data_IF_019248806219
#
_entry.id   IF_019248806219
#
_cell.length_a   1.000
_cell.length_b   1.000
_cell.length_c   1.000
_cell.angle_alpha   90.00
_cell.angle_beta   90.00
_cell.angle_gamma   90.00
#
_symmetry.space_group_name_H-M   'P 1'
#
loop_
_entity.id
_entity.type
_entity.pdbx_description
1 polymer ?
#
# COMPACT_ATOMS: atom_id res chain seq x y z
N UNK A 1 -0.15 53.02 -25.68
CA UNK A 1 -0.25 52.09 -25.07
C UNK A 1 -1.08 50.75 -25.90
N UNK A 2 -0.07 49.73 -25.83
CA UNK A 2 -0.64 48.32 -26.54
C UNK A 2 -1.34 47.00 -25.43
N UNK A 3 -2.39 46.91 -25.76
CA UNK A 3 -2.98 45.91 -25.19
C UNK A 3 -3.44 46.32 -23.08
N UNK A 4 -3.22 47.55 -23.04
CA UNK A 4 -3.56 48.43 -21.74
C UNK A 4 -2.77 48.28 -20.91
N UNK A 5 -0.44 48.20 -21.97
CA UNK A 5 0.10 48.26 -21.18
C UNK A 5 1.54 48.82 -21.61
N UNK A 6 2.22 49.43 -20.42
CA UNK A 6 3.22 50.43 -21.11
C UNK A 6 2.28 51.91 -20.87
N UNK A 7 3.39 53.36 -21.29
CA UNK A 7 2.98 54.37 -21.08
C UNK A 7 2.25 54.56 -22.30
N UNK A 8 1.60 56.20 -21.99
CA UNK A 8 0.39 56.54 -22.97
C UNK A 8 1.10 57.04 -23.93
N UNK A 9 2.51 58.06 -23.14
CA UNK A 9 3.30 58.62 -24.01
C UNK A 9 4.87 58.73 -23.52
N UNK A 10 5.49 58.92 -24.44
CA UNK A 10 7.07 58.56 -24.40
C UNK A 10 7.54 60.38 -23.47
N UNK A 11 6.80 61.38 -23.81
CA UNK A 11 7.08 62.32 -23.04
C UNK A 11 6.85 62.85 -21.79
N UNK A 12 7.95 63.07 -21.12
CA UNK A 12 8.04 63.46 -19.29
C UNK A 12 8.58 62.10 -18.64
N UNK A 13 8.11 60.94 -19.54
CA UNK A 13 8.92 59.88 -18.82
C UNK A 13 10.24 59.36 -18.68
N UNK A 14 11.38 60.72 -19.59
CA UNK A 14 12.80 60.76 -19.46
C UNK A 14 13.19 59.01 -19.99
N UNK A 15 12.58 58.83 -20.40
CA UNK A 15 13.00 57.24 -21.40
C UNK A 15 12.67 56.71 -22.77
N UNK A 16 12.99 56.09 -23.55
CA UNK A 16 12.33 55.40 -24.63
C UNK A 16 11.26 54.81 -24.82
N UNK A 17 10.77 54.72 -23.63
CA UNK A 17 9.33 53.83 -23.81
C UNK A 17 9.42 52.53 -24.31
N UNK A 18 10.07 51.98 -24.57
CA UNK A 18 10.38 50.46 -25.18
C UNK A 18 9.94 49.63 -23.80
N UNK A 19 8.77 48.94 -23.92
CA UNK A 19 8.23 48.07 -23.56
C UNK A 19 8.52 46.56 -23.83
N UNK A 20 9.11 45.66 -22.72
CA UNK A 20 9.21 44.19 -23.28
C UNK A 20 8.22 43.44 -22.29
N UNK A 21 7.95 42.03 -22.93
CA UNK A 21 7.51 40.98 -22.32
C UNK A 21 8.11 40.65 -21.39
N UNK A 22 7.51 40.29 -19.89
CA UNK A 22 8.53 39.58 -18.82
C UNK A 22 8.53 37.89 -19.52
N UNK A 23 9.71 37.52 -19.36
CA UNK A 23 10.72 36.23 -20.06
C UNK A 23 9.64 35.04 -18.49
N UNK A 24 9.97 35.82 -17.29
CA UNK A 24 10.03 34.80 -16.01
C UNK A 24 8.21 34.78 -15.61
N UNK A 25 7.16 35.61 -16.60
CA UNK A 25 6.17 35.46 -16.36
C UNK A 25 5.06 34.55 -16.47
N UNK A 26 4.96 33.46 -15.64
CA UNK A 26 4.43 32.06 -15.62
C UNK A 26 2.99 32.46 -15.65
N UNK A 27 2.06 32.01 -17.18
CA UNK A 27 0.83 32.12 -16.59
C UNK A 27 0.28 31.41 -16.01
N UNK A 28 -0.59 31.73 -15.02
CA UNK A 28 -1.89 31.11 -13.89
C UNK A 28 -2.43 29.77 -15.16
N UNK A 29 -2.72 28.90 -14.87
CA UNK A 29 -3.33 27.93 -15.61
C UNK A 29 -4.70 28.41 -15.22
N UNK A 30 -5.76 28.53 -16.57
CA UNK A 30 -7.16 29.22 -15.81
C UNK A 30 -7.68 27.63 -15.59
N UNK A 31 -7.68 27.30 -14.32
CA UNK A 31 -8.00 26.60 -14.14
C UNK A 31 -9.76 26.25 -14.36
N UNK A 32 -9.99 25.70 -15.72
CA UNK A 32 -11.57 25.28 -16.26
C UNK A 32 -11.84 23.77 -15.61
N UNK A 33 -11.78 24.13 -14.46
CA UNK A 33 -12.35 22.76 -14.21
C UNK A 33 -13.86 22.45 -15.05
N UNK A 34 -13.17 21.36 -16.02
CA UNK A 34 -14.67 20.55 -16.73
C UNK A 34 -14.91 19.59 -15.28
N UNK A 35 -16.04 20.26 -14.86
CA UNK A 35 -17.00 19.11 -13.96
C UNK A 35 -16.91 17.82 -15.12
N UNK A 36 -16.25 16.94 -15.20
CA UNK A 36 -16.14 15.68 -16.05
C UNK A 36 -16.54 15.06 -14.71
N UNK A 37 -17.51 14.00 -14.79
CA UNK A 37 -18.19 13.34 -13.82
C UNK A 37 -17.35 12.81 -13.47
N UNK A 38 -17.50 12.12 -11.74
CA UNK A 38 -16.41 11.00 -11.17
C UNK A 38 -16.25 9.56 -12.01
N UNK A 39 -15.23 9.62 -12.50
CA UNK A 39 -14.58 8.57 -13.08
C UNK A 39 -14.44 7.11 -12.26
N UNK A 40 -15.35 6.52 -12.39
CA UNK A 40 -14.73 5.47 -11.80
C UNK A 40 -13.02 5.18 -11.02
N UNK A 41 -12.74 5.06 -10.15
CA UNK A 41 -11.72 5.71 -9.43
C UNK A 41 -11.04 6.76 -9.46
N UNK A 42 -11.92 7.75 -9.76
CA UNK A 42 -11.95 9.66 -8.76
C UNK A 42 -11.93 9.10 -7.69
N UNK A 43 -11.00 9.84 -6.63
CA UNK A 43 -11.15 9.38 -4.91
C UNK A 43 -10.00 8.27 -4.34
N UNK A 44 -9.65 7.41 -5.14
CA UNK A 44 -8.58 6.55 -5.05
C UNK A 44 -7.55 7.21 -4.93
N UNK A 45 -7.09 8.71 -5.25
CA UNK A 45 -5.82 9.65 -5.37
C UNK A 45 -4.95 9.44 -4.16
N UNK A 46 -4.97 8.91 -2.57
CA UNK A 46 -4.08 8.78 -1.43
C UNK A 46 -4.41 7.45 -1.48
N UNK A 47 -4.40 6.14 -2.30
CA UNK A 47 -4.65 4.94 -2.40
C UNK A 47 -3.24 4.28 -3.25
N UNK A 48 -3.30 5.06 -4.65
CA UNK A 48 -2.66 4.74 -5.27
C UNK A 48 -1.13 4.06 -5.24
N UNK A 49 -0.57 3.99 -4.51
CA UNK A 49 0.28 3.35 -4.01
C UNK A 49 0.53 2.05 -3.04
N UNK A 50 0.10 0.88 -3.64
CA UNK A 50 0.21 -0.30 -3.02
C UNK A 50 1.38 -0.51 -2.51
N UNK A 51 1.63 -1.29 -1.22
CA UNK A 51 2.88 -1.42 -0.11
C UNK A 51 3.39 -2.22 -1.45
N UNK A 52 5.07 -2.36 -1.31
CA UNK A 52 5.83 -3.48 -2.20
C UNK A 52 5.91 -4.19 -1.33
N UNK A 53 5.86 -5.35 -1.34
CA UNK A 53 6.33 -6.75 0.04
C UNK A 53 7.72 -6.73 -0.08
N UNK A 54 8.77 -6.85 -0.75
CA UNK A 54 10.06 -6.78 -0.71
C UNK A 54 10.43 -5.42 0.23
N UNK A 55 10.08 -4.86 0.07
CA UNK A 55 10.24 -3.11 1.24
C UNK A 55 9.95 -3.48 2.26
N UNK A 56 9.11 -4.38 2.79
CA UNK A 56 8.12 -4.45 4.09
C UNK A 56 9.36 -5.83 4.81
N UNK A 57 9.10 -6.71 3.93
CA UNK A 57 10.25 -8.30 4.31
C UNK A 57 12.12 -7.60 4.69
N UNK A 58 12.33 -6.69 3.93
CA UNK A 58 13.84 -5.88 3.78
C UNK A 58 13.82 -4.79 5.38
N UNK A 59 12.45 -4.31 5.74
CA UNK A 59 12.77 -3.69 6.96
C UNK A 59 12.36 -4.97 7.83
N UNK A 60 12.15 -5.73 8.00
CA UNK A 60 11.23 -6.83 9.10
C UNK A 60 13.11 -7.34 8.93
N UNK A 61 13.80 -8.14 7.95
CA UNK A 61 15.03 -7.88 8.43
C UNK A 61 15.97 -7.77 8.91
N UNK A 62 16.15 -6.06 8.45
CA UNK A 62 16.68 -5.34 8.88
C UNK A 62 16.68 -4.65 10.68
N UNK A 63 15.32 -4.69 11.14
CA UNK A 63 14.73 -4.75 12.42
C UNK A 63 15.59 -6.27 13.37
N UNK A 64 15.30 -7.16 12.73
CA UNK A 64 15.64 -8.22 13.22
C UNK A 64 17.32 -8.07 13.56
N UNK A 65 18.31 -7.86 12.31
CA UNK A 65 19.60 -7.79 12.49
C UNK A 65 19.94 -6.70 13.54
N UNK A 66 19.06 -5.68 13.32
CA UNK A 66 19.41 -3.97 14.80
C UNK A 66 19.14 -4.25 15.98
N UNK A 67 18.26 -6.11 16.29
CA UNK A 67 18.12 -6.51 17.66
C UNK A 67 19.09 -7.10 18.21
N UNK A 68 19.97 -7.91 17.20
CA UNK A 68 21.04 -9.01 17.54
C UNK A 68 22.11 -8.06 17.26
N UNK A 69 22.56 -7.25 16.63
CA UNK A 69 23.67 -6.24 17.04
C UNK A 69 23.20 -5.92 18.82
N UNK A 70 21.99 -5.09 18.68
CA UNK A 70 22.20 -4.96 20.06
C UNK A 70 22.00 -5.61 21.44
N UNK A 71 22.04 -6.70 20.99
CA UNK A 71 22.53 -7.89 22.15
C UNK A 71 23.22 -8.17 22.17
N UNK A 72 24.30 -8.53 20.93
CA UNK A 72 25.83 -8.40 21.14
C UNK A 72 26.72 -7.71 21.89
N UNK A 73 26.43 -6.34 21.63
CA UNK A 73 26.80 -5.34 22.35
C UNK A 73 26.57 -5.14 23.60
N UNK A 74 25.61 -5.83 24.18
CA UNK A 74 24.97 -5.91 25.58
C UNK A 74 26.10 -7.33 26.42
N UNK A 75 25.85 -8.17 25.76
CA UNK A 75 26.65 -9.20 26.01
C UNK A 75 27.77 -9.27 26.03
N UNK A 76 28.85 -8.34 25.43
CA UNK A 76 30.06 -7.80 25.00
C UNK A 76 30.12 -7.06 26.67
N UNK A 77 28.92 -5.87 26.45
CA UNK A 77 29.52 -4.93 27.88
C UNK A 77 29.19 -6.44 29.01
N UNK A 78 28.63 -7.67 29.16
CA UNK A 78 28.82 -8.12 30.25
C UNK A 78 29.82 -8.83 30.66
N UNK A 79 30.20 -8.82 29.56
CA UNK A 79 32.01 -10.03 29.19
C UNK A 79 31.82 -11.25 29.17
N UNK A 80 30.54 -11.56 28.10
CA UNK A 80 30.48 -13.44 27.92
C UNK A 80 32.10 -13.35 26.96
N UNK A 81 31.88 -14.68 26.72
CA UNK A 81 32.86 -15.33 25.93
C UNK A 81 32.27 -15.25 24.72
N UNK A 82 33.10 -15.02 23.59
CA UNK A 82 32.61 -15.07 21.84
C UNK A 82 31.86 -16.44 21.74
N UNK A 83 31.96 -17.29 22.45
CA UNK A 83 31.72 -18.40 22.06
C UNK A 83 30.31 -18.71 22.57
N UNK A 84 29.61 -18.56 24.21
CA UNK A 84 28.36 -18.37 24.60
C UNK A 84 27.57 -17.06 24.10
N UNK A 85 28.28 -16.05 23.39
CA UNK A 85 27.23 -15.06 23.00
C UNK A 85 27.01 -15.59 21.13
N UNK A 86 27.59 -16.15 20.79
CA UNK A 86 27.41 -17.04 19.54
C UNK A 86 26.41 -17.54 19.59
N UNK A 87 26.03 -18.58 20.75
CA UNK A 87 25.03 -19.54 21.20
C UNK A 87 23.35 -18.83 21.24
N UNK A 88 23.85 -17.63 22.09
CA UNK A 88 22.55 -16.72 22.62
C UNK A 88 22.42 -15.77 21.47
N UNK A 89 23.19 -15.65 20.36
CA UNK A 89 22.15 -14.59 19.10
C UNK A 89 21.83 -16.10 18.88
N UNK A 90 22.12 -17.16 18.29
CA UNK A 90 21.34 -18.15 17.11
C UNK A 90 20.18 -18.45 18.05
N UNK A 91 20.44 -18.47 19.28
CA UNK A 91 19.17 -18.41 20.14
C UNK A 91 18.00 -17.37 19.95
N UNK A 92 18.39 -16.12 19.97
CA UNK A 92 17.57 -15.02 19.67
C UNK A 92 16.76 -15.04 18.46
N UNK A 93 18.01 -15.31 17.11
CA UNK A 93 17.26 -15.34 15.79
C UNK A 93 16.38 -15.90 15.77
N UNK A 94 16.21 -17.52 16.20
CA UNK A 94 15.16 -18.54 16.10
C UNK A 94 13.97 -18.15 16.54
N UNK A 95 14.31 -17.00 18.02
CA UNK A 95 13.04 -16.52 19.10
C UNK A 95 12.26 -15.30 18.23
N UNK A 96 12.99 -14.14 17.25
CA UNK A 96 13.03 -13.53 16.76
C UNK A 96 11.90 -13.67 15.46
N UNK A 97 12.10 -15.08 15.01
CA UNK A 97 11.43 -15.56 13.65
C UNK A 97 10.42 -16.29 13.99
N UNK A 98 10.49 -16.91 15.06
CA UNK A 98 9.30 -17.72 15.73
C UNK A 98 8.54 -17.17 16.06
N UNK A 99 8.45 -15.86 16.94
CA UNK A 99 7.89 -14.22 17.12
C UNK A 99 6.51 -14.06 15.87
N UNK A 100 7.73 -13.65 14.60
CA UNK A 100 7.36 -13.10 13.64
C UNK A 100 6.31 -14.06 12.66
N UNK A 101 6.58 -15.18 12.63
CA UNK A 101 5.19 -16.14 12.20
C UNK A 101 4.25 -16.13 12.56
N UNK A 102 4.48 -15.97 14.39
CA UNK A 102 3.23 -16.31 15.26
C UNK A 102 2.27 -15.31 14.76
N UNK A 103 2.91 -14.09 14.69
CA UNK A 103 2.38 -12.71 14.67
C UNK A 103 1.72 -12.13 13.08
N UNK A 104 2.15 -13.01 12.15
CA UNK A 104 1.38 -13.19 11.09
C UNK A 104 0.40 -13.96 10.88
N UNK A 105 0.12 -14.83 11.44
CA UNK A 105 -1.00 -15.66 11.77
C UNK A 105 -2.24 -15.19 12.84
N UNK A 106 -2.10 -14.22 13.72
CA UNK A 106 -2.99 -13.48 14.49
C UNK A 106 -3.22 -12.26 13.42
N UNK A 107 -2.97 -12.22 12.72
CA UNK A 107 -2.69 -10.39 12.07
C UNK A 107 -2.91 -9.43 12.25
N UNK A 108 -1.95 -9.56 13.79
CA UNK A 108 -1.60 -8.77 14.57
C UNK A 108 -0.43 -8.60 14.48
N UNK A 109 -0.06 -7.79 12.69
CA UNK A 109 1.41 -6.88 12.71
C UNK A 109 1.14 -5.31 13.72
N UNK A 110 1.75 -5.90 15.01
CA UNK A 110 2.14 -4.86 15.89
C UNK A 110 3.67 -5.10 16.04
N UNK A 111 3.30 -3.94 14.61
CA UNK A 111 4.98 -2.87 15.39
C UNK A 111 4.29 -1.87 16.37
N UNK A 112 4.61 -2.15 17.71
CA UNK A 112 4.28 -2.19 18.95
C UNK A 112 5.05 -0.27 19.06
N UNK A 113 6.13 -0.05 17.89
CA UNK A 113 6.56 1.40 17.78
C UNK A 113 5.87 2.09 16.49
N UNK A 114 5.29 2.98 17.13
CA UNK A 114 4.69 3.61 16.08
C UNK A 114 5.31 4.09 14.78
N UNK A 115 4.60 3.69 13.76
CA UNK A 115 4.88 3.57 12.52
C UNK A 115 5.69 5.15 12.14
N UNK A 116 6.87 5.34 12.12
CA UNK A 116 7.49 7.09 11.84
C UNK A 116 6.62 7.15 10.32
N UNK A 117 6.72 8.13 10.16
CA UNK A 117 6.02 9.12 9.04
C UNK A 117 7.22 8.70 8.32
N UNK A 118 8.55 8.66 8.33
CA UNK A 118 9.29 8.36 6.84
C UNK A 118 9.01 6.84 6.25
N UNK A 119 8.40 6.31 6.72
CA UNK A 119 8.14 4.87 6.79
C UNK A 119 6.62 4.58 5.56
N UNK A 120 6.85 4.82 4.48
CA UNK A 120 6.01 4.96 3.33
C UNK A 120 4.61 3.97 3.06
N UNK A 121 5.60 2.92 3.38
CA UNK A 121 5.30 1.52 2.66
C UNK A 121 4.49 0.58 4.08
N UNK A 122 5.57 0.95 5.38
CA UNK A 122 4.31 0.79 6.21
C UNK A 122 2.77 1.83 6.31
N UNK A 123 3.16 2.86 6.18
CA UNK A 123 2.12 3.49 6.37
C UNK A 123 0.67 2.96 5.70
N UNK A 124 1.66 3.11 3.81
CA UNK A 124 0.56 2.64 3.05
C UNK A 124 0.21 0.76 3.46
N UNK A 125 0.46 0.23 3.87
CA UNK A 125 -0.28 -1.45 4.36
C UNK A 125 -0.36 -1.09 5.72
N UNK A 126 -0.99 -0.12 6.66
CA UNK A 126 -1.91 0.21 7.57
C UNK A 126 -3.23 0.77 6.93
N UNK A 127 -2.81 1.39 6.02
CA UNK A 127 -3.44 2.53 5.23
C UNK A 127 -4.62 1.56 4.54
N UNK A 128 -4.01 0.28 3.74
CA UNK A 128 -4.72 -0.53 3.27
C UNK A 128 -5.85 -1.03 3.83
N UNK A 129 -5.37 -1.81 4.95
CA UNK A 129 -6.30 -2.64 5.94
C UNK A 129 -7.04 -1.69 6.58
N UNK A 130 -6.69 -0.55 6.94
CA UNK A 130 -7.67 0.74 7.17
C UNK A 130 -8.67 0.62 6.36
N UNK A 131 -8.14 0.66 5.40
CA UNK A 131 -9.39 0.93 4.18
C UNK A 131 -10.50 -0.26 4.09
N UNK A 132 -10.00 -1.77 3.77
CA UNK A 132 -10.58 -2.55 4.15
C UNK A 132 -11.35 -2.96 4.96
N UNK A 133 -10.87 -2.91 5.85
CA UNK A 133 -12.04 -3.05 7.54
C UNK A 133 -13.13 -1.85 7.17
N UNK A 134 -12.34 -0.90 6.52
CA UNK A 134 -13.80 0.80 6.41
C UNK A 134 -14.66 0.08 5.62
N UNK A 135 -14.33 -0.51 4.48
CA UNK A 135 -14.81 -1.09 3.02
C UNK A 135 -16.05 -2.28 3.80
N UNK A 136 -15.42 -2.88 4.55
CA UNK A 136 -16.07 -3.97 5.15
C UNK A 136 -17.25 -3.36 5.91
N UNK A 137 -17.30 -2.81 6.91
CA UNK A 137 -18.14 -2.35 7.75
C UNK A 137 -19.04 -0.95 6.77
N UNK A 138 -19.06 -0.48 5.70
CA UNK A 138 -19.48 0.37 5.20
C UNK A 138 -20.86 -0.60 3.53
N UNK A 139 -20.17 -2.00 3.59
CA UNK A 139 -20.65 -2.68 2.69
C UNK A 139 -20.53 -2.40 1.45
N UNK A 140 -19.36 -1.65 1.19
CA UNK A 140 -18.85 -1.39 -0.01
C UNK A 140 -18.63 -2.80 -0.96
N UNK A 141 -19.36 -3.79 -1.89
CA UNK A 141 -18.92 -4.76 -2.20
C UNK A 141 -18.19 -4.46 -3.05
N UNK A 142 -16.75 -4.29 -3.51
CA UNK A 142 -15.78 -4.05 -4.71
C UNK A 142 -16.49 -4.85 -5.88
N UNK A 143 -16.11 -5.10 -7.21
CA UNK A 143 -16.73 -5.47 -8.43
C UNK A 143 -16.27 -7.36 -8.34
N UNK A 144 -14.65 -6.94 -7.68
CA UNK A 144 -13.99 -7.86 -7.63
C UNK A 144 -14.17 -8.64 -6.40
N UNK A 145 -15.10 -8.82 -5.65
CA UNK A 145 -15.82 -9.19 -4.24
C UNK A 145 -16.73 -10.01 -4.64
N UNK A 146 -17.71 -9.46 -5.39
CA UNK A 146 -18.91 -9.86 -6.18
C UNK A 146 -18.50 -10.43 -7.34
N UNK A 147 -17.17 -11.27 -7.89
CA UNK A 147 -17.32 -12.43 -9.17
C UNK A 147 -16.61 -13.59 -7.92
N UNK A 148 -15.84 -13.15 -6.84
CA UNK A 148 -15.39 -14.57 -6.09
C UNK A 148 -16.47 -15.17 -5.71
N UNK A 149 -17.78 -13.86 -4.59
CA UNK A 149 -19.07 -14.80 -4.23
C UNK A 149 -20.00 -15.61 -5.07
N UNK A 150 -19.84 -15.28 -6.25
CA UNK A 150 -20.42 -16.10 -7.44
C UNK A 150 -19.82 -17.43 -7.76
N UNK A 151 -18.95 -17.41 -7.54
CA UNK A 151 -17.66 -19.14 -7.32
C UNK A 151 -17.91 -19.72 -6.84
N UNK A 152 -18.46 -19.19 -5.43
CA UNK A 152 -18.35 -20.19 -4.49
C UNK A 152 -19.88 -20.64 -4.17
N UNK A 153 -20.79 -20.09 -5.34
CA UNK A 153 -22.72 -20.68 -5.24
C UNK A 153 -22.69 -21.64 -6.00
N UNK A 154 -21.50 -22.20 -6.74
CA UNK A 154 -21.41 -23.42 -7.33
C UNK A 154 -20.75 -24.58 -7.16
N UNK A 155 -21.10 -25.45 -6.07
CA UNK A 155 -20.70 -26.72 -5.58
C UNK A 155 -22.11 -27.49 -6.19
N UNK A 156 -21.75 -28.21 -6.91
CA UNK A 156 -22.79 -29.33 -7.90
C UNK A 156 -23.47 -29.71 -6.27
N UNK A 157 -24.83 -30.06 -6.01
CA UNK A 157 -25.45 -30.80 -5.25
C UNK A 157 -25.31 -32.17 -5.70
N UNK A 158 -24.90 -33.30 -5.10
CA UNK A 158 -24.90 -34.76 -5.27
C UNK A 158 -26.09 -35.50 -5.26
N UNK A 159 -25.95 -35.70 -6.69
CA UNK A 159 -27.55 -36.78 -7.36
C UNK A 159 -27.63 -38.11 -7.21
N UNK A 160 -28.00 -39.21 -6.18
CA UNK A 160 -27.52 -40.35 -6.22
C UNK A 160 -28.13 -41.09 -7.44
N UNK A 161 -27.48 -41.51 -8.21
CA UNK A 161 -28.09 -42.81 -9.30
C UNK A 161 -27.97 -44.09 -8.58
N UNK A 162 -28.77 -43.92 -8.47
CA UNK A 162 -29.43 -45.57 -7.47
C UNK A 162 -29.45 -46.52 -8.92
N UNK A 163 -28.58 -47.86 -8.73
CA UNK A 163 -28.28 -48.75 -9.56
C UNK A 163 -29.97 -49.89 -9.10
N UNK A 164 -30.61 -49.82 -9.84
CA UNK A 164 -31.13 -50.99 -10.30
C UNK A 164 -32.38 -51.50 -11.38
N UNK A 165 -32.18 -52.34 -12.10
CA UNK A 165 -33.02 -53.82 -12.59
C UNK A 165 -33.92 -53.14 -13.86
N UNK A 166 -34.17 -53.93 -14.32
CA UNK A 166 -35.50 -54.85 -15.18
C UNK A 166 -35.50 -54.25 -16.92
N UNK A 167 -35.15 -55.47 -17.55
CA UNK A 167 -36.12 -56.15 -18.54
C UNK A 167 -36.14 -55.38 -20.13
N UNK A 168 -35.59 -55.90 -21.35
CA UNK A 168 -36.13 -57.02 -22.09
C UNK A 168 -34.80 -57.68 -22.67
N UNK A 169 -35.02 -59.02 -22.89
CA UNK A 169 -34.64 -59.88 -23.84
C UNK A 169 -35.66 -59.96 -24.97
N UNK A 170 -35.36 -59.80 -26.42
CA UNK A 170 -36.29 -61.11 -27.50
C UNK A 170 -35.64 -60.39 -28.74
N UNK A 171 -34.54 -61.61 -28.86
CA UNK A 171 -34.97 -62.42 -30.01
C UNK A 171 -36.06 -62.54 -30.54
N UNK A 172 -36.25 -62.07 -31.91
CA UNK A 172 -35.46 -62.98 -33.39
C UNK A 172 -34.39 -62.07 -34.44
#
# INVERSE_FOLDING_TARGET
>A
MYNGVGLQTPRGSATNSYVQRSKFFVKPKTNTYSIKGFAPGQGTAGVTRKPNLEILEHDLKRLFQRKIVVLEEKLMDLGYTDAEIAEKLDEARKSLESKHDEDLGNNSLVFSEKVSETQTHQVSALKERQMETLKGALGIISDADRDNKRGDAEAPCFVDNSADSHKRRRKI
#
